data_IF_232070368373
#
_entry.id   IF_232070368373
#
_cell.length_a   1.000
_cell.length_b   1.000
_cell.length_c   1.000
_cell.angle_alpha   90.00
_cell.angle_beta   90.00
_cell.angle_gamma   90.00
#
_symmetry.space_group_name_H-M   'P 1'
#
loop_
_entity.id
_entity.type
_entity.pdbx_description
1 polymer ?
#
# COMPACT_ATOMS: atom_id res chain seq x y z
N UNK A 1 14.05 -51.53 17.51
CA UNK A 1 14.59 -50.01 17.80
C UNK A 1 14.30 -49.10 15.69
N UNK A 2 13.39 -48.65 15.39
CA UNK A 2 13.72 -48.52 14.08
C UNK A 2 14.56 -47.63 13.83
N UNK A 3 15.18 -47.67 12.82
CA UNK A 3 16.39 -46.61 12.13
C UNK A 3 15.64 -45.81 11.63
N UNK A 4 16.16 -44.45 11.45
CA UNK A 4 15.77 -43.14 11.46
C UNK A 4 15.87 -42.56 9.99
N UNK A 5 14.62 -42.71 8.95
CA UNK A 5 14.22 -42.99 7.41
C UNK A 5 15.33 -41.40 6.79
N UNK A 6 16.18 -41.04 6.41
CA UNK A 6 16.96 -40.01 6.08
C UNK A 6 16.47 -39.42 4.96
N UNK A 7 15.79 -38.53 5.02
CA UNK A 7 15.52 -37.37 4.30
C UNK A 7 16.26 -37.05 3.29
N UNK A 8 16.47 -37.47 1.81
CA UNK A 8 17.51 -36.60 1.24
C UNK A 8 17.55 -35.11 0.97
N UNK A 9 18.57 -34.75 0.75
CA UNK A 9 18.77 -33.15 0.90
C UNK A 9 18.18 -32.55 -0.78
N UNK A 10 17.78 -31.16 -0.54
CA UNK A 10 17.14 -31.23 -1.86
C UNK A 10 18.21 -30.78 -2.72
N UNK A 11 17.63 -30.80 -4.45
CA UNK A 11 18.63 -30.76 -5.05
C UNK A 11 18.53 -29.33 -5.74
N UNK A 12 19.69 -28.47 -6.47
CA UNK A 12 19.80 -27.79 -6.51
C UNK A 12 19.20 -26.99 -8.04
N UNK A 13 18.28 -26.31 -7.88
CA UNK A 13 17.57 -25.62 -9.16
C UNK A 13 18.64 -25.32 -10.24
N UNK A 14 18.50 -25.63 -11.47
CA UNK A 14 19.27 -25.26 -12.62
C UNK A 14 18.85 -23.80 -12.76
N UNK A 15 20.12 -23.14 -13.13
CA UNK A 15 20.33 -21.81 -13.56
C UNK A 15 19.42 -21.26 -14.47
N UNK A 16 19.19 -22.05 -15.43
CA UNK A 16 18.10 -21.75 -16.92
C UNK A 16 16.74 -21.76 -16.11
N UNK A 17 16.24 -22.14 -14.75
CA UNK A 17 15.43 -22.02 -14.66
C UNK A 17 15.44 -21.56 -13.92
N UNK A 18 16.27 -20.35 -12.79
CA UNK A 18 16.24 -19.09 -12.25
C UNK A 18 15.77 -18.07 -13.03
N UNK A 19 14.69 -16.98 -12.41
CA UNK A 19 14.41 -16.20 -13.10
C UNK A 19 14.47 -14.60 -11.85
N UNK A 20 15.19 -13.85 -12.80
CA UNK A 20 15.06 -12.49 -11.99
C UNK A 20 13.96 -11.95 -11.62
N UNK A 21 13.76 -11.36 -10.17
CA UNK A 21 12.50 -10.70 -9.59
C UNK A 21 12.90 -8.99 -10.13
N UNK A 22 11.77 -9.03 -11.04
CA UNK A 22 11.84 -7.82 -11.37
C UNK A 22 10.97 -7.10 -11.18
N UNK A 23 10.48 -5.71 -10.96
CA UNK A 23 9.27 -4.77 -10.53
C UNK A 23 8.72 -5.37 -11.46
N UNK A 24 7.28 -5.08 -10.97
CA UNK A 24 6.20 -5.18 -12.05
C UNK A 24 5.90 -3.86 -13.08
N UNK A 25 5.84 -4.48 -14.94
CA UNK A 25 5.80 -3.61 -15.40
C UNK A 25 3.52 -4.23 -15.87
N UNK A 26 2.94 -3.00 -15.77
CA UNK A 26 1.74 -2.48 -15.95
C UNK A 26 1.37 -2.61 -17.30
N UNK A 27 0.42 -3.24 -17.28
CA UNK A 27 0.07 -3.11 -19.08
C UNK A 27 -0.99 -2.24 -19.50
N UNK A 28 -1.87 -2.00 -18.11
CA UNK A 28 -2.50 -0.64 -18.04
C UNK A 28 -2.71 -0.07 -16.91
N UNK A 29 -3.58 1.37 -16.39
CA UNK A 29 -3.20 2.20 -15.70
C UNK A 29 -4.60 0.96 -14.82
N UNK A 30 -5.50 0.53 -15.18
CA UNK A 30 -5.91 0.09 -14.41
C UNK A 30 -5.77 -0.86 -13.36
N UNK A 31 -4.38 -1.82 -13.82
CA UNK A 31 -4.05 -2.92 -13.26
C UNK A 31 -2.37 -2.41 -13.06
N UNK A 32 -2.16 -1.06 -13.08
CA UNK A 32 -1.79 -0.55 -11.84
C UNK A 32 -2.07 0.47 -10.36
N UNK A 33 -3.47 0.64 -10.70
CA UNK A 33 -4.23 1.05 -10.00
C UNK A 33 -4.55 0.11 -8.56
N UNK A 34 -4.92 -1.05 -9.46
CA UNK A 34 -5.10 -2.25 -8.83
C UNK A 34 -4.06 -2.77 -8.07
N UNK A 35 -2.75 -2.64 -8.49
CA UNK A 35 -1.55 -3.00 -7.85
C UNK A 35 -1.13 -1.85 -6.24
N UNK A 36 -1.35 -0.63 -6.85
CA UNK A 36 -1.12 0.38 -5.82
C UNK A 36 -1.73 0.11 -5.00
N UNK A 37 -3.07 0.17 -4.83
CA UNK A 37 -4.06 0.03 -3.65
C UNK A 37 -4.06 -1.48 -3.27
N UNK A 38 -3.29 -2.77 -3.80
CA UNK A 38 -3.29 -3.58 -2.89
C UNK A 38 -1.87 -3.29 -1.65
N UNK A 39 -0.94 -2.96 -2.66
CA UNK A 39 0.36 -2.75 -2.01
C UNK A 39 0.30 -1.48 -1.07
N UNK A 40 -0.69 -0.57 -1.01
CA UNK A 40 -1.10 0.29 0.29
C UNK A 40 -1.69 0.03 1.28
N UNK A 41 -3.06 -1.26 0.74
CA UNK A 41 -3.49 -1.97 2.19
C UNK A 41 -2.24 -2.89 3.11
N UNK A 42 -1.46 -3.45 2.01
CA UNK A 42 -0.42 -4.16 2.35
C UNK A 42 0.26 -3.22 3.40
N UNK A 43 0.97 -2.29 3.41
CA UNK A 43 1.60 -1.58 3.82
C UNK A 43 1.33 -0.68 5.51
N UNK A 44 -0.27 -0.52 4.80
CA UNK A 44 -0.76 -0.15 6.55
C UNK A 44 -0.94 -1.77 7.30
N UNK A 45 -1.19 -2.92 6.58
CA UNK A 45 -1.00 -3.72 7.87
C UNK A 45 0.37 -4.15 7.99
N UNK A 46 0.94 -3.80 7.80
CA UNK A 46 2.56 -3.82 7.91
C UNK A 46 2.78 -2.52 9.16
N UNK A 47 2.45 -1.59 9.20
CA UNK A 47 2.35 -0.51 10.01
C UNK A 47 1.61 -0.98 11.43
N UNK A 48 0.13 -1.61 10.89
CA UNK A 48 -0.08 -1.72 12.06
C UNK A 48 0.34 -3.24 13.13
N UNK A 49 0.88 -4.03 12.49
CA UNK A 49 1.86 -5.41 13.02
C UNK A 49 2.70 -4.67 13.36
N UNK A 50 3.58 -3.55 13.27
CA UNK A 50 4.83 -3.21 13.49
C UNK A 50 4.70 -2.30 15.07
N UNK A 51 2.99 -1.98 15.17
CA UNK A 51 2.93 -0.97 16.28
C UNK A 51 3.03 0.77 15.93
N UNK A 52 2.87 0.94 14.36
CA UNK A 52 3.42 2.25 13.73
C UNK A 52 1.59 3.14 13.91
N UNK A 53 0.97 2.33 14.19
CA UNK A 53 -0.88 2.97 14.54
C UNK A 53 -0.67 3.64 16.02
N UNK A 54 -0.90 4.66 15.96
CA UNK A 54 -1.38 5.56 16.94
C UNK A 54 -2.90 5.90 17.43
N UNK A 55 -3.82 5.42 17.80
CA UNK A 55 -5.14 5.39 17.62
C UNK A 55 -5.99 5.76 16.60
N UNK A 56 -5.97 7.33 16.37
CA UNK A 56 -6.82 7.06 14.68
C UNK A 56 -5.79 7.48 13.61
N UNK A 57 -4.94 8.09 14.50
CA UNK A 57 -3.33 8.60 13.86
C UNK A 57 -2.65 7.58 12.93
N UNK A 58 -2.34 8.52 11.53
CA UNK A 58 -1.25 7.75 10.70
C UNK A 58 -1.90 7.71 9.18
N UNK A 59 -1.52 7.74 8.06
CA UNK A 59 -1.96 7.44 7.17
C UNK A 59 -1.26 7.26 6.56
N UNK A 60 -1.23 6.96 4.90
CA UNK A 60 -0.20 6.03 3.72
C UNK A 60 -1.15 6.44 2.90
N UNK A 61 -0.77 7.59 2.01
CA UNK A 61 -1.46 7.91 0.33
C UNK A 61 -0.54 7.04 -1.06
N UNK A 62 -1.77 6.95 -1.62
CA UNK A 62 -0.60 6.64 -2.97
C UNK A 62 -1.40 7.22 -4.29
N UNK A 63 -0.93 7.94 -5.11
CA UNK A 63 -1.30 8.33 -6.21
C UNK A 63 -2.04 7.67 -7.63
N UNK A 64 -3.25 7.68 -7.60
CA UNK A 64 -3.96 7.43 -8.45
C UNK A 64 -3.21 6.92 -10.17
N UNK A 65 -2.93 6.40 -10.89
CA UNK A 65 -1.96 6.39 -11.68
C UNK A 65 -2.84 6.88 -13.00
N UNK A 66 -3.70 7.22 -13.15
CA UNK A 66 -4.88 8.32 -14.49
C UNK A 66 -5.07 9.62 -13.93
N UNK A 67 -5.71 9.74 -12.30
CA UNK A 67 -5.95 10.83 -11.80
C UNK A 67 -4.52 11.38 -11.10
N UNK A 68 -4.00 12.38 -11.72
CA UNK A 68 -2.83 12.88 -11.10
C UNK A 68 -3.03 13.63 -9.37
N UNK A 69 -3.82 14.30 -9.81
CA UNK A 69 -4.39 14.98 -8.50
C UNK A 69 -5.25 13.87 -7.59
N UNK A 70 -5.67 12.53 -7.48
CA UNK A 70 -5.96 12.16 -6.68
C UNK A 70 -5.21 11.14 -6.28
N UNK A 71 -5.65 10.29 -4.71
CA UNK A 71 -5.16 9.98 -4.04
C UNK A 71 -5.97 8.68 -3.45
N UNK A 72 -5.25 7.79 -3.40
CA UNK A 72 -5.97 6.15 -2.23
C UNK A 72 -5.29 6.83 -1.24
N UNK A 73 -6.62 6.29 -0.02
CA UNK A 73 -5.99 6.66 1.12
C UNK A 73 -6.78 5.73 2.23
N UNK A 74 -6.17 5.38 3.48
CA UNK A 74 -7.23 4.35 4.42
C UNK A 74 -8.15 5.48 5.07
N UNK A 75 -9.22 4.91 5.15
CA UNK A 75 -10.32 5.89 5.87
C UNK A 75 -9.86 6.30 7.48
N UNK A 76 -10.59 6.93 7.80
CA UNK A 76 -10.60 8.35 9.30
C UNK A 76 -10.72 7.44 10.07
N UNK A 77 -9.60 6.58 10.93
CA UNK A 77 -10.41 5.75 12.52
C UNK A 77 -10.56 4.50 11.75
N UNK A 78 -10.07 3.65 10.48
CA UNK A 78 -10.27 2.54 10.66
C UNK A 78 -8.80 1.90 10.96
N UNK A 79 -9.10 0.56 11.59
CA UNK A 79 -7.30 0.10 12.37
C UNK A 79 -6.74 -0.65 11.32
N UNK A 80 -5.55 -0.31 11.37
CA UNK A 80 -4.58 -0.68 10.03
C UNK A 80 -4.34 -2.03 9.57
N UNK A 81 -4.43 -3.17 10.47
CA UNK A 81 -4.16 -4.14 10.85
C UNK A 81 -5.54 -5.10 9.54
N UNK A 82 -7.12 -3.98 9.44
CA UNK A 82 -7.80 -4.52 8.97
C UNK A 82 -8.13 -4.18 7.33
N UNK A 83 -7.24 -3.00 7.03
CA UNK A 83 -7.56 -2.45 5.96
C UNK A 83 -7.60 -3.46 4.29
N UNK A 84 -8.53 -3.65 3.77
CA UNK A 84 -8.22 -4.33 2.16
C UNK A 84 -8.36 -3.63 1.48
N UNK A 85 -7.90 -3.84 0.45
CA UNK A 85 -7.81 -2.58 -0.98
C UNK A 85 -9.21 -2.28 -0.93
N UNK A 86 -10.62 -2.56 -1.18
CA UNK A 86 -11.72 -2.44 -1.53
C UNK A 86 -12.56 -1.21 -0.33
N UNK A 87 -11.73 -0.96 0.76
CA UNK A 87 -11.74 0.02 1.76
C UNK A 87 -11.10 1.09 1.93
N UNK A 88 -10.32 1.07 0.62
CA UNK A 88 -9.74 2.59 1.02
C UNK A 88 -10.70 3.28 -0.25
N UNK A 89 -10.54 4.77 0.36
CA UNK A 89 -11.15 5.66 -0.08
C UNK A 89 -10.32 6.78 -1.01
N UNK A 90 -10.74 7.11 -2.76
CA UNK A 90 -10.38 8.07 -3.47
C UNK A 90 -10.75 9.32 -2.85
N UNK A 91 -9.49 10.36 -3.12
CA UNK A 91 -9.67 11.88 -2.18
C UNK A 91 -9.08 12.56 -3.52
N UNK A 92 -9.33 13.64 -3.94
CA UNK A 92 -8.80 14.69 -4.49
C UNK A 92 -7.34 15.87 -3.26
N UNK A 93 -6.68 16.23 -4.50
CA UNK A 93 -5.93 17.43 -3.76
C UNK A 93 -6.15 17.85 -2.84
N UNK A 94 -7.22 18.62 -2.70
CA UNK A 94 -8.14 18.85 -1.40
C UNK A 94 -8.75 18.50 -0.30
N UNK A 95 -8.92 16.93 -0.70
CA UNK A 95 -8.88 16.38 0.42
C UNK A 95 -10.93 15.94 0.73
N UNK A 96 -11.32 16.26 -0.71
CA UNK A 96 -12.73 15.75 -0.83
C UNK A 96 -13.17 14.01 -1.34
N UNK A 97 -13.26 13.31 -0.99
CA UNK A 97 -13.69 12.14 -0.78
C UNK A 97 -14.65 11.85 -2.47
N UNK A 98 -14.02 11.23 -3.86
CA UNK A 98 -14.44 11.14 -4.37
C UNK A 98 -14.82 9.58 -4.82
N UNK A 99 -14.22 8.29 -4.55
CA UNK A 99 -14.84 7.27 -4.54
C UNK A 99 -14.77 6.35 -2.62
N UNK A 100 -15.67 6.08 -2.10
CA UNK A 100 -15.93 4.81 -1.36
C UNK A 100 -16.92 5.65 -0.02
N UNK A 101 -16.86 5.68 1.51
CA UNK A 101 -17.97 5.84 2.08
C UNK A 101 -17.46 6.40 3.09
N UNK A 102 -16.45 6.81 3.27
CA UNK A 102 -15.78 7.41 4.32
C UNK A 102 -14.59 8.56 4.53
N UNK A 103 -14.86 9.36 5.69
CA UNK A 103 -13.91 10.20 5.67
C UNK A 103 -12.43 10.22 5.55
N UNK A 104 -11.86 11.20 4.71
CA UNK A 104 -10.31 11.02 5.05
C UNK A 104 -10.26 12.04 6.58
N UNK A 105 -9.16 12.00 6.87
CA UNK A 105 -8.53 12.95 7.96
C UNK A 105 -7.79 14.05 7.19
N UNK A 106 -8.62 15.43 6.90
CA UNK A 106 -8.39 16.01 6.00
C UNK A 106 -7.26 17.18 6.48
N UNK A 107 -6.75 17.26 7.71
CA UNK A 107 -6.25 18.31 8.27
C UNK A 107 -4.65 17.90 8.12
N UNK A 108 -4.54 16.13 8.14
CA UNK A 108 -3.34 15.15 7.96
C UNK A 108 -2.81 15.25 6.72
N UNK A 109 -4.26 14.81 6.15
CA UNK A 109 -3.95 14.77 4.20
C UNK A 109 -3.20 15.82 4.40
N UNK A 110 -3.88 17.19 4.36
CA UNK A 110 -3.61 18.51 4.03
C UNK A 110 -1.61 18.38 3.36
N UNK A 111 -0.83 17.52 4.31
CA UNK A 111 0.82 17.36 4.67
C UNK A 111 0.94 16.28 3.27
N UNK A 112 -0.06 15.44 3.39
CA UNK A 112 0.56 14.40 2.07
C UNK A 112 0.31 15.16 0.69
N UNK A 113 -0.80 16.13 0.44
CA UNK A 113 -1.33 16.36 -0.51
C UNK A 113 -0.43 17.63 -0.56
N UNK A 114 0.31 18.42 -0.21
CA UNK A 114 1.38 18.95 -0.26
C UNK A 114 2.40 18.38 -0.78
N UNK A 115 2.84 17.48 0.07
CA UNK A 115 4.22 16.51 -0.66
C UNK A 115 3.98 16.18 -2.32
N UNK A 116 2.63 15.72 -2.34
CA UNK A 116 2.48 15.27 -3.83
C UNK A 116 2.25 16.43 -4.70
N UNK A 117 1.94 17.59 -4.45
CA UNK A 117 2.06 18.29 -5.24
C UNK A 117 3.46 18.82 -5.44
N UNK A 118 4.19 19.32 -4.62
CA UNK A 118 5.63 19.71 -4.82
C UNK A 118 6.10 18.54 -5.35
N UNK A 119 6.14 17.21 -5.18
CA UNK A 119 6.65 15.93 -6.10
C UNK A 119 5.69 15.49 -6.71
N UNK A 120 5.01 15.38 -8.12
CA UNK A 120 4.41 15.05 -9.23
C UNK A 120 5.30 13.45 -9.12
N UNK A 121 6.45 13.34 -9.25
CA UNK A 121 7.31 12.00 -9.47
C UNK A 121 6.83 11.18 -7.82
N UNK A 122 6.69 11.79 -7.10
CA UNK A 122 6.67 10.95 -6.01
C UNK A 122 4.61 10.37 -5.87
N UNK A 123 4.80 8.92 -6.05
CA UNK A 123 3.55 8.15 -6.03
C UNK A 123 3.17 7.73 -4.70
N UNK A 124 3.84 7.57 -3.50
CA UNK A 124 3.03 7.44 -2.44
C UNK A 124 3.98 8.01 -0.98
N UNK A 125 3.63 8.73 -0.28
CA UNK A 125 3.54 9.18 1.15
C UNK A 125 3.29 8.33 2.36
N UNK A 126 4.21 8.39 3.32
CA UNK A 126 3.73 7.69 4.72
C UNK A 126 4.02 8.06 5.48
N UNK A 127 3.06 8.22 6.74
CA UNK A 127 3.43 9.27 7.86
C UNK A 127 2.66 8.39 9.05
N UNK A 128 3.29 8.17 10.21
CA UNK A 128 3.52 7.43 11.81
C UNK A 128 3.85 7.95 12.88
N UNK A 129 3.13 7.60 13.54
CA UNK A 129 3.41 8.40 15.37
C UNK A 129 4.01 7.78 16.00
N UNK A 130 5.45 6.50 15.47
CA UNK A 130 5.96 6.07 16.06
C UNK A 130 6.71 6.23 16.93
#
# INVERSE_FOLDING_TARGET
>A
MSEPVAVPAPAPIPVEQLQFAMPPVHASPEEERTYRRERLAGALRLFGQLGYEDGVSGHISARDPELADCFWVNPFGAPFADIAPQDLILVNGDGQVLRGRFHVNQAAFAVHAAVHRARPDTVAVAHTHS
#
